data_IF_369719236863
#
_entry.id   IF_369719236863
#
_cell.length_a   1.000
_cell.length_b   1.000
_cell.length_c   1.000
_cell.angle_alpha   90.00
_cell.angle_beta   90.00
_cell.angle_gamma   90.00
#
_symmetry.space_group_name_H-M   'P 1'
#
loop_
_entity.id
_entity.type
_entity.pdbx_description
1 polymer ?
#
# COMPACT_ATOMS: atom_id res chain seq x y z
N UNK A 1 21.50 11.85 16.94
CA UNK A 1 20.67 10.46 16.49
C UNK A 1 20.64 9.81 17.51
N UNK A 2 19.42 9.33 17.80
CA UNK A 2 19.50 7.40 18.80
C UNK A 2 20.10 6.55 18.28
N UNK A 3 21.01 5.83 18.65
CA UNK A 3 21.13 4.05 18.74
C UNK A 3 20.74 3.40 19.15
N UNK A 4 20.12 2.22 18.76
CA UNK A 4 20.00 1.20 19.30
C UNK A 4 20.72 -0.05 19.33
N UNK A 5 21.16 -0.43 20.31
CA UNK A 5 22.01 -1.84 20.89
C UNK A 5 21.32 -2.85 20.70
N UNK A 6 21.80 -4.10 19.90
CA UNK A 6 21.31 -5.42 19.94
C UNK A 6 21.48 -5.84 21.47
N UNK A 7 20.38 -6.51 21.80
CA UNK A 7 20.40 -7.43 23.24
C UNK A 7 21.62 -8.73 23.21
N UNK A 8 22.51 -8.53 24.37
CA UNK A 8 23.00 -9.05 24.55
C UNK A 8 23.06 -10.96 24.28
N UNK A 9 24.14 -11.46 23.12
CA UNK A 9 23.61 -12.80 22.92
C UNK A 9 23.08 -12.76 21.56
N UNK A 10 22.74 -11.70 20.65
CA UNK A 10 22.64 -11.44 19.76
C UNK A 10 23.25 -11.87 18.47
N UNK A 11 23.37 -12.39 17.35
CA UNK A 11 24.53 -12.97 16.53
C UNK A 11 25.32 -11.43 15.94
N UNK A 12 24.58 -10.89 15.95
CA UNK A 12 25.16 -9.45 15.36
C UNK A 12 25.06 -7.83 16.32
N UNK A 13 25.14 -8.40 17.76
CA UNK A 13 25.45 -7.45 18.74
C UNK A 13 27.11 -6.92 18.85
N UNK A 14 27.97 -7.47 18.54
CA UNK A 14 29.02 -7.20 18.27
C UNK A 14 29.38 -6.02 17.12
N UNK A 15 28.77 -6.51 15.60
CA UNK A 15 29.06 -6.23 14.34
C UNK A 15 27.94 -4.76 14.37
N UNK A 16 26.85 -4.88 14.37
CA UNK A 16 26.26 -3.97 14.09
C UNK A 16 24.86 -3.45 15.25
N UNK A 17 24.69 -2.10 14.46
CA UNK A 17 24.16 -0.97 15.31
C UNK A 17 22.51 -0.50 14.55
N UNK A 18 21.62 -0.72 15.48
CA UNK A 18 20.17 0.37 15.16
C UNK A 18 20.39 1.19 14.97
N UNK A 19 19.70 1.88 13.92
CA UNK A 19 19.53 3.34 13.64
C UNK A 19 18.22 3.75 13.43
N UNK A 20 17.88 4.76 14.14
CA UNK A 20 16.78 5.44 13.85
C UNK A 20 17.13 6.28 12.54
N UNK A 21 16.20 6.75 11.74
CA UNK A 21 16.43 7.21 10.35
C UNK A 21 15.42 8.72 10.92
N UNK A 22 16.34 10.01 11.29
CA UNK A 22 15.95 10.83 10.77
C UNK A 22 15.01 11.27 10.11
N UNK A 23 15.24 11.04 8.67
CA UNK A 23 14.19 11.24 7.18
C UNK A 23 13.13 10.31 7.14
N UNK A 24 11.76 10.42 7.50
CA UNK A 24 10.35 9.75 6.88
C UNK A 24 11.34 9.14 5.27
N UNK A 25 10.71 7.88 5.40
CA UNK A 25 10.69 7.36 4.08
C UNK A 25 9.54 6.39 3.98
N UNK A 26 8.94 6.47 2.82
CA UNK A 26 7.85 5.44 2.33
C UNK A 26 8.86 3.99 2.08
N UNK A 27 7.77 3.25 3.31
CA UNK A 27 8.30 1.41 3.17
C UNK A 27 7.51 0.82 1.69
N UNK A 28 8.07 1.13 1.14
CA UNK A 28 7.54 -0.21 -0.34
C UNK A 28 7.67 -1.69 -0.10
N UNK A 29 6.22 -2.12 -0.17
CA UNK A 29 5.87 -3.53 0.24
C UNK A 29 6.40 -4.42 -1.32
N UNK A 30 6.84 -5.13 -1.20
CA UNK A 30 7.13 -6.34 -2.36
C UNK A 30 7.02 -7.18 -2.01
N UNK A 31 5.68 -7.61 -2.44
CA UNK A 31 5.16 -9.01 -2.90
C UNK A 31 3.56 -9.11 -3.44
N UNK A 32 3.04 -10.13 -3.01
CA UNK A 32 1.40 -10.11 -3.32
C UNK A 32 0.85 -8.65 -2.72
N UNK A 33 -0.23 -8.53 -3.20
CA UNK A 33 -1.31 -7.43 -2.65
C UNK A 33 -1.38 -7.77 -1.30
N UNK A 34 -1.50 -6.28 -0.31
CA UNK A 34 -1.77 -6.37 0.86
C UNK A 34 -3.27 -6.88 1.21
N UNK A 35 -3.62 -7.74 1.47
CA UNK A 35 -5.41 -7.95 2.02
C UNK A 35 -5.96 -7.01 2.40
N UNK A 36 -7.28 -7.37 2.12
CA UNK A 36 -8.32 -5.76 2.21
C UNK A 36 -9.40 -6.22 3.34
N UNK A 37 -9.53 -5.08 4.25
CA UNK A 37 -10.48 -5.52 5.47
C UNK A 37 -12.04 -5.84 4.91
N UNK A 38 -12.41 -5.33 3.87
CA UNK A 38 -13.64 -5.12 3.21
C UNK A 38 -14.36 -6.08 1.88
N UNK A 39 -13.45 -7.35 1.83
CA UNK A 39 -13.25 -8.59 1.23
C UNK A 39 -13.80 -9.54 1.70
N UNK A 40 -14.51 -9.38 3.15
CA UNK A 40 -15.61 -10.31 4.13
C UNK A 40 -14.31 -11.07 5.49
N UNK A 41 -14.82 -12.31 5.50
CA UNK A 41 -13.85 -12.34 7.06
C UNK A 41 -12.81 -13.22 6.91
N UNK A 42 -12.82 -14.03 5.83
CA UNK A 42 -11.19 -15.12 5.55
C UNK A 42 -10.47 -13.58 5.32
N UNK A 43 -11.04 -12.21 4.31
CA UNK A 43 -9.86 -11.23 4.05
C UNK A 43 -9.31 -10.50 5.20
N UNK A 44 -10.53 -10.23 6.01
CA UNK A 44 -10.41 -9.68 7.52
C UNK A 44 -9.34 -10.61 8.48
N UNK A 45 -9.61 -12.05 8.53
CA UNK A 45 -8.13 -12.29 9.05
C UNK A 45 -6.73 -12.39 8.73
N UNK A 46 -6.44 -11.84 7.19
CA UNK A 46 -5.63 -11.82 6.48
C UNK A 46 -4.76 -10.50 6.55
N UNK A 47 -5.94 -9.96 6.60
CA UNK A 47 -5.89 -8.09 6.77
C UNK A 47 -5.12 -7.70 8.40
N UNK A 48 -5.67 -8.67 9.28
CA UNK A 48 -5.49 -8.56 11.09
C UNK A 48 -3.98 -8.66 10.93
N UNK A 49 -3.71 -9.84 10.64
CA UNK A 49 -2.64 -10.37 10.60
C UNK A 49 -1.19 -9.78 10.04
N UNK A 50 -1.84 -9.41 8.44
CA UNK A 50 -0.55 -7.89 8.12
C UNK A 50 -0.68 -6.93 8.94
N UNK A 51 -1.47 -6.27 9.28
CA UNK A 51 -1.49 -5.40 10.30
C UNK A 51 -0.65 -5.30 11.47
N UNK A 52 -0.79 -6.49 12.82
CA UNK A 52 -0.71 -7.15 13.34
C UNK A 52 1.23 -6.99 13.37
N UNK A 53 1.90 -7.42 12.14
CA UNK A 53 2.71 -7.92 11.93
C UNK A 53 3.61 -6.46 11.53
N UNK A 54 2.84 -5.92 10.74
CA UNK A 54 3.52 -4.31 10.26
C UNK A 54 3.94 -3.27 11.38
N UNK A 55 2.72 -3.44 12.66
CA UNK A 55 2.82 -2.01 13.33
C UNK A 55 2.23 -2.33 15.05
N UNK A 56 2.27 -3.99 15.36
CA UNK A 56 2.53 -4.21 16.62
C UNK A 56 4.01 -4.60 16.12
N UNK A 57 4.66 -3.96 17.74
CA UNK A 57 6.52 -4.71 18.42
C UNK A 57 6.09 -5.74 18.66
N UNK A 58 6.98 -6.56 17.94
CA UNK A 58 7.20 -7.99 18.12
C UNK A 58 8.69 -8.57 17.87
N UNK A 59 8.90 -9.98 19.00
CA UNK A 59 9.97 -10.91 18.74
C UNK A 59 9.79 -12.23 18.54
N UNK A 60 8.78 -12.72 18.75
CA UNK A 60 8.37 -13.98 18.53
C UNK A 60 6.96 -13.95 18.44
N UNK A 61 6.23 -14.95 17.83
CA UNK A 61 5.01 -15.10 17.54
C UNK A 61 3.59 -15.02 18.20
N UNK A 62 4.09 -15.25 19.45
CA UNK A 62 3.36 -15.17 20.67
C UNK A 62 3.13 -13.54 21.51
N UNK A 63 4.05 -12.88 20.59
CA UNK A 63 3.94 -11.08 21.11
C UNK A 63 2.74 -10.62 19.81
N UNK A 64 2.53 -11.41 19.10
CA UNK A 64 1.11 -11.01 18.20
C UNK A 64 -0.03 -11.53 18.14
N UNK A 65 -0.23 -12.45 18.98
CA UNK A 65 -1.36 -13.09 19.37
C UNK A 65 -1.78 -14.36 20.61
N UNK A 66 -2.25 -14.32 21.37
CA UNK A 66 -2.89 -15.49 21.90
C UNK A 66 -2.71 -16.79 20.83
N UNK A 67 -2.51 -18.25 21.37
CA UNK A 67 -3.01 -19.33 20.69
C UNK A 67 -4.33 -19.47 20.19
N UNK A 68 -5.21 -19.04 21.78
CA UNK A 68 -6.82 -19.12 21.45
C UNK A 68 -7.34 -18.20 20.70
N UNK A 69 -6.93 -16.72 20.53
CA UNK A 69 -7.90 -16.12 20.04
C UNK A 69 -7.76 -15.88 18.45
N UNK A 70 -8.52 -15.45 18.08
CA UNK A 70 -7.88 -14.99 16.19
C UNK A 70 -7.20 -13.74 15.66
N UNK A 71 -6.81 -13.86 14.45
CA UNK A 71 -6.14 -12.31 14.29
C UNK A 71 -6.90 -11.38 14.23
N UNK A 72 -8.73 -11.21 13.94
CA UNK A 72 -9.51 -10.40 14.37
C UNK A 72 -9.68 -10.02 15.58
N UNK A 73 -9.59 -10.70 16.77
CA UNK A 73 -9.28 -10.53 18.32
C UNK A 73 -8.19 -9.93 18.41
N UNK A 74 -6.85 -10.46 18.37
CA UNK A 74 -5.54 -9.90 18.38
C UNK A 74 -5.63 -8.46 18.26
N UNK A 75 -6.00 -8.12 17.03
CA UNK A 75 -6.00 -6.62 16.38
C UNK A 75 -7.23 -5.75 17.00
N UNK A 76 -8.62 -6.21 17.13
CA UNK A 76 -9.00 -5.15 18.03
C UNK A 76 -8.55 -5.15 19.12
N UNK A 77 -8.32 -5.68 19.38
CA UNK A 77 -7.36 -5.75 21.20
C UNK A 77 -5.92 -4.57 21.45
N UNK A 78 -5.51 -4.63 20.28
CA UNK A 78 -3.82 -4.14 20.38
C UNK A 78 -4.47 -2.56 20.46
N UNK A 79 -3.71 -2.13 21.02
CA UNK A 79 -3.79 -0.17 21.11
C UNK A 79 -2.89 0.45 19.94
N UNK A 80 -3.02 0.44 18.79
CA UNK A 80 -2.47 1.44 17.58
C UNK A 80 -2.22 2.81 18.11
N UNK A 81 -1.12 3.61 17.61
CA UNK A 81 -1.36 4.79 17.88
C UNK A 81 -1.83 5.60 16.56
N UNK A 82 -2.43 7.01 16.61
CA UNK A 82 -3.23 7.05 15.71
C UNK A 82 -2.43 7.51 14.05
N UNK A 83 -1.28 7.50 14.06
CA UNK A 83 0.26 7.48 13.19
C UNK A 83 -0.32 6.10 12.52
N UNK A 84 0.13 5.36 13.21
CA UNK A 84 -0.01 3.71 12.82
C UNK A 84 -1.67 3.45 12.15
N UNK A 85 -2.86 3.92 12.93
CA UNK A 85 -4.38 3.76 12.05
C UNK A 85 -4.23 4.54 11.02
N UNK A 86 -3.73 5.96 10.93
CA UNK A 86 -3.32 6.68 9.79
C UNK A 86 -2.82 5.82 9.07
N UNK A 87 -1.97 5.57 8.83
CA UNK A 87 -1.17 4.76 7.65
C UNK A 87 -1.96 3.88 7.40
N UNK A 88 -2.38 2.34 8.63
CA UNK A 88 -3.38 1.66 7.65
C UNK A 88 -4.54 1.72 6.90
N UNK A 89 -4.93 2.80 7.30
CA UNK A 89 -6.24 3.66 6.62
C UNK A 89 -5.50 4.37 5.03
N UNK A 90 -4.39 4.70 5.07
CA UNK A 90 -4.03 5.25 3.71
C UNK A 90 -3.28 3.80 2.77
N UNK A 91 -3.06 2.82 3.42
CA UNK A 91 -2.83 1.17 2.34
C UNK A 91 -4.60 0.96 2.24
N UNK A 92 -5.31 1.38 2.72
CA UNK A 92 -6.40 0.65 2.33
C UNK A 92 -7.01 1.76 1.30
N UNK A 93 -6.84 3.22 1.24
CA UNK A 93 -7.36 3.47 0.24
C UNK A 93 -6.64 3.88 -1.01
N UNK A 94 -5.21 3.04 -0.94
CA UNK A 94 -4.52 2.99 -2.21
C UNK A 94 -4.86 1.88 -2.92
N UNK A 95 -5.42 0.53 -2.27
CA UNK A 95 -5.91 -0.16 -2.70
C UNK A 95 -7.14 0.10 -3.20
N UNK A 96 -8.25 0.59 -2.93
CA UNK A 96 -9.45 1.26 -3.07
C UNK A 96 -9.01 1.67 -4.79
N UNK A 97 -8.07 2.48 -4.70
CA UNK A 97 -7.82 3.41 -5.94
C UNK A 97 -6.90 2.41 -7.09
N UNK A 98 -6.42 1.43 -6.71
CA UNK A 98 -5.97 0.55 -7.77
C UNK A 98 -7.00 -0.25 -8.01
N UNK A 99 -8.14 -0.99 -7.28
CA UNK A 99 -9.05 -1.49 -7.95
C UNK A 99 -9.84 -0.63 -9.32
N UNK A 100 -10.17 0.74 -8.60
CA UNK A 100 -10.90 1.61 -9.37
C UNK A 100 -10.03 1.73 -10.61
N UNK A 101 -8.90 1.81 -10.92
CA UNK A 101 -7.93 1.92 -11.89
C UNK A 101 -8.03 0.89 -12.69
N UNK A 102 -8.13 -0.23 -12.20
CA UNK A 102 -8.27 -1.67 -12.87
C UNK A 102 -9.39 -1.98 -13.52
N UNK A 103 -10.54 -1.41 -13.00
CA UNK A 103 -11.59 -1.55 -13.43
C UNK A 103 -12.03 -0.52 -14.44
N UNK A 104 -11.59 0.61 -14.58
CA UNK A 104 -11.60 1.39 -15.42
C UNK A 104 -10.90 0.95 -16.69
N UNK A 105 -9.48 0.40 -16.44
CA UNK A 105 -8.94 -0.36 -17.65
C UNK A 105 -9.53 -1.29 -18.53
N UNK A 106 -10.18 -2.35 -17.83
CA UNK A 106 -11.61 -3.35 -18.10
C UNK A 106 -12.24 -2.93 -18.84
N UNK A 107 -12.97 -1.73 -18.24
CA UNK A 107 -14.18 -0.93 -18.79
C UNK A 107 -13.72 -0.40 -20.36
N UNK A 108 -12.14 0.61 -20.56
CA UNK A 108 -11.84 1.09 -21.56
C UNK A 108 -11.12 0.26 -22.65
N UNK A 109 -10.68 -1.35 -22.45
CA UNK A 109 -10.40 -2.00 -23.18
C UNK A 109 -12.06 -2.78 -24.03
N UNK A 110 -12.85 -2.82 -23.38
CA UNK A 110 -14.09 -3.56 -23.82
C UNK A 110 -14.97 -2.37 -24.65
N UNK A 111 -14.41 -0.83 -24.54
CA UNK A 111 -14.83 -0.05 -25.42
C UNK A 111 -16.31 0.92 -24.83
N UNK A 112 -16.55 0.72 -23.09
CA UNK A 112 -17.85 0.48 -22.40
C UNK A 112 -17.52 2.47 -21.51
N UNK A 113 -16.19 3.09 -21.87
CA UNK A 113 -15.82 4.17 -21.15
C UNK A 113 -14.86 5.16 -22.11
N UNK A 114 -15.66 6.37 -21.81
CA UNK A 114 -14.34 6.99 -22.84
C UNK A 114 -12.98 7.65 -21.78
N UNK A 115 -12.32 7.53 -22.65
CA UNK A 115 -10.26 8.04 -22.13
C UNK A 115 -11.23 8.97 -21.25
N UNK A 116 -10.61 9.01 -20.14
CA UNK A 116 -10.54 10.01 -19.00
C UNK A 116 -9.51 11.50 -19.61
N UNK A 117 -8.73 11.08 -20.09
CA UNK A 117 -7.36 12.33 -20.78
C UNK A 117 -7.29 12.04 -22.37
N UNK A 118 -7.76 13.41 -22.86
CA UNK A 118 -7.74 13.33 -24.59
C UNK A 118 -6.75 12.57 -25.03
N UNK A 119 -6.64 12.23 -25.92
CA UNK A 119 -5.42 11.84 -26.95
C UNK A 119 -5.07 10.14 -25.79
N UNK A 120 -5.77 9.42 -25.30
CA UNK A 120 -5.89 8.09 -24.43
C UNK A 120 -6.23 6.83 -25.07
N UNK A 121 -6.87 7.39 -25.69
CA UNK A 121 -7.62 6.21 -27.00
C UNK A 121 -7.42 5.94 -28.45
N UNK A 122 -6.16 6.74 -28.60
CA UNK A 122 -5.54 6.13 -30.20
C UNK A 122 -4.81 5.54 -30.41
N UNK A 123 -4.47 4.79 -31.31
CA UNK A 123 -2.96 4.00 -31.17
C UNK A 123 -1.88 5.06 -31.13
N UNK A 124 -0.88 4.29 -31.03
CA UNK A 124 0.56 5.55 -30.80
C UNK A 124 0.97 6.64 -32.10
N UNK A 125 -0.01 7.23 -31.99
CA UNK A 125 0.86 8.54 -32.74
C UNK A 125 2.23 9.03 -32.52
N UNK A 126 2.86 8.86 -32.59
CA UNK A 126 4.57 9.05 -32.02
C UNK A 126 5.02 10.17 -32.72
N UNK A 127 3.78 11.14 -33.53
CA UNK A 127 4.07 12.04 -34.34
C UNK A 127 3.14 13.34 -33.54
N UNK A 128 4.43 14.32 -33.28
CA UNK A 128 4.14 15.62 -32.90
C UNK A 128 3.43 16.29 -33.12
N UNK A 129 3.41 16.15 -34.68
CA UNK A 129 3.14 17.20 -35.86
C UNK A 129 1.14 16.94 -35.25
N UNK A 130 0.74 15.96 -35.26
CA UNK A 130 -0.34 15.69 -34.90
C UNK A 130 -0.68 16.35 -33.87
N UNK A 131 -0.15 16.45 -32.46
CA UNK A 131 -0.74 16.85 -31.45
C UNK A 131 -1.02 18.10 -31.57
N UNK A 132 -0.04 19.01 -32.39
CA UNK A 132 -0.02 20.56 -32.31
C UNK A 132 -1.58 20.62 -33.19
N UNK A 133 -2.08 20.17 -34.23
CA UNK A 133 -3.14 20.14 -35.40
C UNK A 133 -4.19 19.97 -34.43
N UNK A 134 -4.42 19.00 -33.64
CA UNK A 134 -5.57 18.89 -32.30
C UNK A 134 -5.71 19.94 -31.62
N UNK A 135 -4.76 20.93 -31.22
CA UNK A 135 -4.74 21.82 -30.05
C UNK A 135 -5.27 23.38 -31.34
N UNK A 136 -5.05 23.72 -32.35
CA UNK A 136 -4.81 24.27 -33.11
C UNK A 136 -7.06 24.39 -33.65
N UNK A 137 -7.52 23.25 -33.70
CA UNK A 137 -8.70 22.89 -34.10
C UNK A 137 -9.53 23.68 -33.32
N UNK A 138 -9.31 23.32 -32.00
CA UNK A 138 -10.45 23.60 -30.60
C UNK A 138 -9.92 24.72 -30.28
N UNK A 139 -9.10 25.84 -30.38
CA UNK A 139 -8.81 27.12 -29.82
C UNK A 139 -9.49 28.39 -31.30
N UNK A 140 -10.10 27.69 -32.13
CA UNK A 140 -11.16 28.65 -32.81
C UNK A 140 -10.42 30.17 -33.41
N UNK A 141 -8.55 29.77 -34.63
CA UNK A 141 -8.54 30.67 -35.27
C UNK A 141 -8.37 30.06 -36.61
#
# INVERSE_FOLDING_TARGET
MERGEFLHGHDQADTHLSRFRAVPVVNVLLGDRLPRPDRGPAERQKWSRAMLILFKPWRTFADLKSPTESWEEAFDNTHFTSNAKRVMRNMNVENECKDAKDKYEVQRKAGKVRPLLPGAGGAPSTDVESLTNALHRDAGL
#
